data_IF_536328369860
#
_entry.id   IF_536328369860
#
_cell.length_a   1.000
_cell.length_b   1.000
_cell.length_c   1.000
_cell.angle_alpha   90.00
_cell.angle_beta   90.00
_cell.angle_gamma   90.00
#
_symmetry.space_group_name_H-M   'P 1'
#
loop_
_entity.id
_entity.type
_entity.pdbx_description
1 polymer ?
#
# COMPACT_ATOMS: atom_id res chain seq x y z
N UNK A 1 -26.97 68.03 22.46
CA UNK A 1 -27.09 67.22 21.71
C UNK A 1 -25.73 65.84 21.64
N UNK A 2 -24.66 66.20 22.62
CA UNK A 2 -23.35 66.03 22.19
C UNK A 2 -23.74 64.50 22.82
N UNK A 3 -24.24 64.31 23.61
CA UNK A 3 -24.53 62.52 24.12
C UNK A 3 -24.73 61.60 22.90
N UNK A 4 -25.94 61.91 22.33
CA UNK A 4 -26.74 60.98 21.25
C UNK A 4 -25.61 60.58 19.98
N UNK A 5 -24.28 61.43 19.63
CA UNK A 5 -23.55 61.20 18.94
C UNK A 5 -22.41 60.24 19.60
N UNK A 6 -22.55 60.25 21.02
CA UNK A 6 -21.22 59.35 21.51
C UNK A 6 -21.77 58.30 21.68
N UNK A 7 -23.21 57.80 22.02
CA UNK A 7 -23.92 56.16 21.56
C UNK A 7 -23.69 55.84 20.47
N UNK A 8 -24.28 56.81 19.22
CA UNK A 8 -23.88 56.11 17.85
C UNK A 8 -22.80 55.76 17.65
N UNK A 9 -21.95 56.38 18.16
CA UNK A 9 -20.30 56.06 17.33
C UNK A 9 -19.92 54.98 18.22
N UNK A 10 -20.66 54.64 19.79
CA UNK A 10 -20.13 53.47 20.39
C UNK A 10 -20.91 52.18 19.87
N UNK A 11 -21.89 51.96 19.32
CA UNK A 11 -23.12 51.15 18.51
C UNK A 11 -22.15 50.79 17.27
N UNK A 12 -21.79 51.75 16.44
CA UNK A 12 -21.12 51.24 15.30
C UNK A 12 -19.65 51.07 15.32
N UNK A 13 -19.04 51.59 16.54
CA UNK A 13 -17.68 50.28 17.12
C UNK A 13 -18.12 49.19 16.80
N UNK A 14 -19.12 48.96 18.04
CA UNK A 14 -19.40 47.39 18.36
C UNK A 14 -19.78 46.86 16.90
N UNK A 15 -20.59 47.51 16.32
CA UNK A 15 -20.97 46.57 14.82
C UNK A 15 -20.20 46.47 13.99
N UNK A 16 -19.11 47.14 14.00
CA UNK A 16 -17.71 47.42 13.03
C UNK A 16 -17.18 46.10 13.18
N UNK A 17 -16.83 45.67 14.61
CA UNK A 17 -15.90 44.52 15.51
C UNK A 17 -16.73 43.46 15.27
N UNK A 18 -18.23 43.39 15.40
CA UNK A 18 -18.80 42.33 15.33
C UNK A 18 -18.59 41.99 14.04
N UNK A 19 -18.75 42.64 12.82
CA UNK A 19 -18.22 42.12 11.42
C UNK A 19 -16.74 41.57 11.31
N UNK A 20 -15.82 42.46 11.64
CA UNK A 20 -14.69 42.12 11.59
C UNK A 20 -14.57 40.09 12.08
N UNK A 21 -15.16 39.98 13.58
CA UNK A 21 -14.67 39.35 13.66
C UNK A 21 -15.71 38.00 12.94
N UNK A 22 -16.90 38.04 12.80
CA UNK A 22 -17.36 37.13 11.94
C UNK A 22 -17.06 36.58 10.24
N UNK A 23 -16.29 37.89 9.61
CA UNK A 23 -15.66 37.71 8.56
C UNK A 23 -14.46 36.92 8.89
N UNK A 24 -13.45 37.43 10.31
CA UNK A 24 -12.60 36.56 10.14
C UNK A 24 -12.51 34.74 10.74
N UNK A 25 -13.86 34.62 11.68
CA UNK A 25 -14.29 33.04 11.98
C UNK A 25 -14.99 32.27 10.16
N UNK A 26 -15.18 33.37 9.10
CA UNK A 26 -15.65 33.01 8.04
C UNK A 26 -14.53 32.36 7.16
N UNK A 27 -13.36 33.06 7.00
CA UNK A 27 -11.81 33.13 6.46
C UNK A 27 -11.58 31.51 7.49
N UNK A 28 -11.56 31.69 8.82
CA UNK A 28 -10.80 30.38 9.54
C UNK A 28 -11.41 29.38 8.95
N UNK A 29 -12.67 29.23 9.15
CA UNK A 29 -13.79 27.85 8.97
C UNK A 29 -13.74 27.61 7.29
N UNK A 30 -13.21 28.56 6.15
CA UNK A 30 -13.39 28.29 5.04
C UNK A 30 -11.86 27.57 4.68
N UNK A 31 -10.88 27.84 5.62
CA UNK A 31 -9.53 27.37 5.58
C UNK A 31 -8.83 26.33 6.30
N UNK A 32 -9.79 26.38 7.19
CA UNK A 32 -9.58 24.80 8.06
C UNK A 32 -10.37 23.64 7.18
N UNK A 33 -11.19 23.44 6.46
CA UNK A 33 -11.49 21.97 5.67
C UNK A 33 -10.24 22.08 4.24
N UNK A 34 -9.42 23.04 3.98
CA UNK A 34 -8.68 22.75 3.10
C UNK A 34 -7.17 21.98 4.01
N UNK A 35 -6.94 22.07 5.03
CA UNK A 35 -5.81 21.89 5.38
C UNK A 35 -5.85 20.38 5.78
N UNK A 36 -7.15 19.82 5.94
CA UNK A 36 -7.70 18.14 6.27
C UNK A 36 -7.69 17.94 4.62
N UNK A 37 -8.02 18.56 3.90
CA UNK A 37 -8.07 17.76 2.19
C UNK A 37 -5.92 17.45 2.00
N UNK A 38 -5.24 18.36 2.36
CA UNK A 38 -4.06 18.17 2.26
C UNK A 38 -3.43 17.23 2.51
N UNK A 39 -3.74 16.81 4.00
CA UNK A 39 -3.13 15.63 4.96
C UNK A 39 -3.98 14.31 4.08
N UNK A 40 -5.32 14.31 3.55
CA UNK A 40 -5.61 13.04 2.88
C UNK A 40 -4.85 13.20 1.80
N UNK A 41 -4.85 14.22 0.71
CA UNK A 41 -3.56 13.85 -0.11
C UNK A 41 -2.44 13.29 0.13
N UNK A 42 -1.46 14.00 0.78
CA UNK A 42 -0.69 13.25 1.52
C UNK A 42 -0.48 11.36 1.62
N UNK A 43 -1.50 11.51 2.64
CA UNK A 43 -1.85 9.83 2.78
C UNK A 43 -1.81 9.20 1.64
N UNK A 44 -2.52 9.51 0.97
CA UNK A 44 -2.97 8.61 -0.75
C UNK A 44 -1.74 9.08 -2.03
N UNK A 45 -0.80 9.86 -1.56
CA UNK A 45 0.46 9.74 -2.13
C UNK A 45 1.44 8.73 -1.87
N UNK A 46 1.71 9.01 -0.41
CA UNK A 46 2.80 7.99 0.51
C UNK A 46 2.45 6.03 0.32
N UNK A 47 0.52 6.15 0.15
CA UNK A 47 0.05 4.78 0.34
C UNK A 47 0.01 4.36 -1.13
N UNK A 48 0.57 4.81 -1.97
CA UNK A 48 0.52 4.66 -3.72
C UNK A 48 1.76 4.33 -4.17
N UNK A 49 2.73 5.33 -3.56
CA UNK A 49 4.17 4.91 -3.73
C UNK A 49 4.95 4.06 -2.79
N UNK A 50 3.98 3.88 -1.80
CA UNK A 50 4.37 2.16 -1.19
C UNK A 50 3.65 0.92 -1.79
N UNK A 51 2.81 1.10 -2.53
CA UNK A 51 2.48 0.06 -3.26
C UNK A 51 3.19 -0.23 -4.82
N UNK A 52 3.43 1.10 -5.32
CA UNK A 52 4.52 1.40 -6.18
C UNK A 52 5.89 0.22 -6.06
N UNK A 53 6.31 0.75 -4.81
CA UNK A 53 7.97 0.15 -4.55
C UNK A 53 7.86 -0.99 -4.18
N UNK A 54 6.64 -2.19 -3.22
CA UNK A 54 6.43 -3.28 -3.57
C UNK A 54 5.94 -4.20 -4.86
N UNK A 55 5.57 -3.31 -5.75
CA UNK A 55 5.28 -4.19 -6.87
C UNK A 55 6.53 -4.33 -7.80
N UNK A 56 7.46 -3.11 -7.76
CA UNK A 56 8.75 -2.88 -8.44
C UNK A 56 9.64 -4.07 -7.75
N UNK A 57 9.61 -4.37 -6.32
CA UNK A 57 10.69 -5.20 -5.19
C UNK A 57 10.10 -6.29 -6.01
N UNK A 58 8.96 -6.82 -5.96
CA UNK A 58 8.31 -8.50 -6.56
C UNK A 58 8.92 -8.45 -8.21
N UNK A 59 8.91 -7.19 -9.06
CA UNK A 59 9.33 -7.58 -10.70
C UNK A 59 10.13 -8.27 -10.24
N UNK A 60 11.42 -6.99 -9.52
CA UNK A 60 12.60 -7.65 -9.86
C UNK A 60 13.01 -8.74 -8.94
N UNK A 61 12.56 -9.37 -7.70
CA UNK A 61 12.67 -10.53 -7.58
C UNK A 61 12.45 -12.03 -8.31
N UNK A 62 11.06 -11.55 -9.11
CA UNK A 62 10.82 -12.26 -10.37
C UNK A 62 12.07 -12.44 -11.32
N UNK A 63 12.23 -11.69 -11.81
CA UNK A 63 12.89 -11.70 -12.85
C UNK A 63 14.50 -12.11 -12.56
N UNK A 64 14.89 -11.76 -11.23
CA UNK A 64 16.36 -12.41 -11.17
C UNK A 64 16.50 -13.93 -10.80
N UNK A 65 14.98 -14.58 -10.59
CA UNK A 65 14.58 -15.93 -10.54
C UNK A 65 14.15 -16.26 -12.03
N UNK A 66 14.31 -15.47 -12.41
CA UNK A 66 13.89 -15.59 -14.10
C UNK A 66 14.83 -15.82 -14.94
N UNK A 67 16.16 -14.93 -14.46
CA UNK A 67 17.54 -15.17 -14.79
C UNK A 67 18.34 -16.20 -14.48
N UNK A 68 18.35 -16.56 -13.31
CA UNK A 68 19.24 -17.76 -12.50
C UNK A 68 18.19 -19.31 -13.06
N UNK A 69 16.74 -18.89 -13.93
CA UNK A 69 16.70 -20.52 -14.57
C UNK A 69 16.71 -19.84 -15.99
N UNK A 70 17.40 -18.95 -16.58
CA UNK A 70 17.92 -19.00 -17.64
C UNK A 70 19.53 -19.38 -17.95
N UNK A 71 20.29 -18.99 -16.93
CA UNK A 71 21.40 -18.99 -16.65
C UNK A 71 22.47 -20.22 -16.06
N UNK A 72 21.45 -20.89 -15.22
CA UNK A 72 21.70 -22.14 -14.72
C UNK A 72 21.12 -23.49 -15.14
N UNK A 73 21.88 -24.47 -15.86
CA UNK A 73 21.17 -25.62 -16.47
C UNK A 73 21.00 -26.59 -15.52
N UNK A 74 21.70 -26.66 -14.37
CA UNK A 74 21.62 -27.40 -13.70
C UNK A 74 20.57 -27.38 -12.52
N UNK A 75 20.24 -26.11 -12.30
CA UNK A 75 19.05 -25.62 -11.62
C UNK A 75 17.67 -25.81 -11.90
N UNK A 76 17.80 -26.03 -13.24
CA UNK A 76 16.40 -26.31 -14.13
C UNK A 76 16.31 -28.10 -14.03
N UNK A 77 17.23 -28.30 -14.56
CA UNK A 77 17.22 -30.16 -14.03
C UNK A 77 16.93 -30.26 -12.83
N UNK A 78 17.02 -29.67 -11.75
CA UNK A 78 16.86 -30.11 -10.36
C UNK A 78 15.34 -30.08 -9.92
N UNK A 79 15.03 -29.17 -10.28
CA UNK A 79 13.68 -28.41 -10.07
C UNK A 79 12.54 -29.16 -10.87
N UNK A 80 13.24 -29.29 -12.44
CA UNK A 80 12.57 -30.24 -13.01
C UNK A 80 12.08 -31.82 -12.53
N UNK A 81 13.32 -32.38 -11.88
CA UNK A 81 13.46 -33.50 -11.05
C UNK A 81 11.97 -33.64 -9.54
N UNK A 82 11.88 -32.03 -9.08
CA UNK A 82 11.16 -32.08 -7.82
C UNK A 82 9.69 -32.26 -8.52
N UNK A 83 9.76 -31.57 -9.89
CA UNK A 83 7.89 -31.69 -10.22
C UNK A 83 7.63 -33.21 -10.84
N UNK A 84 8.87 -34.08 -10.61
CA UNK A 84 8.41 -34.95 -11.60
C UNK A 84 8.89 -35.02 -13.15
N UNK A 85 9.57 -34.09 -13.36
CA UNK A 85 9.87 -34.20 -14.94
C UNK A 85 11.05 -34.93 -15.30
N UNK A 86 11.37 -36.07 -15.58
CA UNK A 86 12.71 -36.69 -16.27
C UNK A 86 13.03 -36.14 -17.45
N UNK A 87 14.54 -36.50 -17.38
CA UNK A 87 14.80 -36.17 -19.00
C UNK A 87 14.41 -37.21 -19.70
N UNK A 88 14.36 -37.38 -20.98
CA UNK A 88 14.01 -38.14 -22.21
C UNK A 88 14.92 -39.87 -21.71
N UNK A 89 16.04 -39.43 -21.54
CA UNK A 89 16.80 -40.15 -21.60
C UNK A 89 17.38 -41.24 -20.13
N UNK A 90 16.50 -40.63 -18.99
CA UNK A 90 17.13 -41.06 -17.66
C UNK A 90 16.29 -42.04 -17.03
N UNK A 91 16.86 -43.05 -16.48
CA UNK A 91 16.08 -44.13 -16.17
C UNK A 91 15.32 -43.81 -14.70
N UNK A 92 13.84 -43.55 -14.38
CA UNK A 92 13.42 -43.79 -13.58
C UNK A 92 12.99 -45.34 -12.60
N UNK A 93 13.97 -45.14 -11.22
CA UNK A 93 13.76 -46.04 -9.90
C UNK A 93 12.80 -45.61 -9.48
N UNK A 94 11.65 -46.64 -9.92
CA UNK A 94 9.99 -46.45 -8.24
C UNK A 94 10.21 -47.39 -8.04
N UNK A 95 10.60 -46.51 -6.05
CA UNK A 95 10.72 -47.91 -5.38
C UNK A 95 9.42 -47.84 -4.42
N UNK A 96 8.19 -49.03 -4.97
CA UNK A 96 7.12 -48.81 -4.51
C UNK A 96 7.26 -49.46 -2.55
N UNK A 97 6.88 -48.26 -2.03
CA UNK A 97 6.75 -48.71 -0.59
C UNK A 97 6.52 -50.52 -0.21
N UNK A 98 7.21 -49.95 0.98
CA UNK A 98 6.96 -52.06 1.21
C UNK A 98 5.50 -52.19 2.03
N UNK A 99 5.16 -52.63 0.56
CA UNK A 99 3.71 -53.06 0.77
C UNK A 99 3.76 -54.22 2.72
N UNK A 100 3.99 -53.78 3.59
CA UNK A 100 3.87 -55.06 4.49
C UNK A 100 3.48 -56.06 4.58
N UNK A 101 4.26 -57.34 4.00
CA UNK A 101 4.05 -58.60 4.01
C UNK A 101 3.77 -59.15 5.36
N UNK A 102 2.78 -59.14 5.34
CA UNK A 102 1.73 -59.97 6.63
C UNK A 102 1.69 -61.16 5.32
N UNK A 103 2.46 -61.76 6.59
CA UNK A 103 2.44 -63.41 6.38
C UNK A 103 1.63 -64.12 7.49
N UNK A 104 0.51 -64.29 6.59
CA UNK A 104 -0.49 -65.30 7.93
C UNK A 104 -1.76 -66.02 6.81
N UNK A 105 -1.38 -66.70 6.43
CA UNK A 105 -2.43 -67.73 6.50
C UNK A 105 -2.50 -69.31 5.57
N UNK A 106 -1.56 -70.11 6.20
CA UNK A 106 -1.73 -71.70 6.21
C UNK A 106 -2.47 -72.40 7.08
#
# INVERSE_FOLDING_TARGET
MQQTEKYWNLINRIVLIAIIIMAGVGVVLAFAPKVKQLQAYQNKFDELQHRIDVTVAAEKDLKEKQLRFRTDPDFVEKVAHEVGYARRSETIYHFPEETGYNGAEF
#
